data_IF_441647688471
#
_entry.id   IF_441647688471
#
_cell.length_a   1.000
_cell.length_b   1.000
_cell.length_c   1.000
_cell.angle_alpha   90.00
_cell.angle_beta   90.00
_cell.angle_gamma   90.00
#
_symmetry.space_group_name_H-M   'P 1'
#
loop_
_entity.id
_entity.type
_entity.pdbx_description
1 polymer ?
#
# COMPACT_ATOMS: atom_id res chain seq x y z
N UNK A 1 30.84 43.86 24.92
CA UNK A 1 29.24 43.27 24.95
C UNK A 1 29.11 42.29 24.13
N UNK A 2 29.22 40.96 24.28
CA UNK A 2 29.76 40.40 25.32
C UNK A 2 28.55 39.11 25.53
N UNK A 3 28.16 37.95 24.85
CA UNK A 3 27.60 36.86 25.64
C UNK A 3 26.30 37.25 25.05
N UNK A 4 25.46 35.68 24.49
CA UNK A 4 24.63 34.96 25.32
C UNK A 4 24.26 33.75 24.51
N UNK A 5 24.84 33.07 24.50
CA UNK A 5 25.03 31.66 23.39
C UNK A 5 24.24 30.79 24.92
N UNK A 6 22.66 30.16 24.73
CA UNK A 6 22.38 29.35 25.77
C UNK A 6 22.17 27.85 25.13
N UNK A 7 22.85 27.43 25.71
CA UNK A 7 22.68 25.74 25.09
C UNK A 7 21.65 25.29 25.53
N UNK A 8 20.62 24.30 24.94
CA UNK A 8 20.11 23.85 25.31
C UNK A 8 20.02 22.36 24.50
N UNK A 9 20.81 21.23 24.67
CA UNK A 9 19.86 19.90 23.76
C UNK A 9 19.36 19.41 24.28
N UNK A 10 18.30 19.20 23.39
CA UNK A 10 17.58 17.83 22.76
C UNK A 10 17.91 17.52 22.00
N UNK A 11 17.61 16.11 22.01
CA UNK A 11 18.36 14.64 21.37
C UNK A 11 17.12 14.54 20.19
N UNK A 12 17.95 13.96 19.31
CA UNK A 12 17.41 13.20 18.29
C UNK A 12 15.86 12.39 18.32
N UNK A 13 15.16 12.42 16.99
CA UNK A 13 14.00 11.61 17.04
C UNK A 13 13.92 11.84 15.56
N UNK A 14 13.91 11.41 14.43
CA UNK A 14 14.39 11.23 13.22
C UNK A 14 12.79 9.94 13.09
N UNK A 15 11.85 9.96 12.92
CA UNK A 15 10.64 9.07 12.33
C UNK A 15 10.77 8.90 10.93
N UNK A 16 11.15 9.05 10.36
CA UNK A 16 11.40 7.91 8.72
C UNK A 16 9.88 7.20 8.54
N UNK A 17 9.00 7.70 8.43
CA UNK A 17 7.45 6.77 7.58
C UNK A 17 8.18 6.74 6.36
N UNK A 18 8.54 4.96 6.00
CA UNK A 18 8.57 4.73 4.89
C UNK A 18 7.28 4.41 4.04
N UNK A 19 6.70 4.49 3.16
CA UNK A 19 5.56 3.85 2.70
C UNK A 19 5.65 2.97 1.62
N UNK A 20 5.16 1.92 1.88
CA UNK A 20 5.36 0.54 0.98
C UNK A 20 4.55 0.33 -0.34
N UNK A 21 5.00 0.44 -1.63
CA UNK A 21 4.48 0.55 -2.70
C UNK A 21 4.94 -0.77 -3.26
N UNK A 22 3.51 -1.75 -2.57
CA UNK A 22 3.27 -2.99 -3.08
C UNK A 22 2.99 -3.19 -4.99
N UNK A 23 4.14 -3.10 -5.46
CA UNK A 23 4.32 -4.06 -6.86
C UNK A 23 4.05 -5.23 -7.22
N UNK A 24 2.46 -5.88 -8.04
CA UNK A 24 2.29 -6.96 -8.03
C UNK A 24 2.94 -8.18 -8.42
N UNK A 25 2.46 -8.86 -8.05
CA UNK A 25 2.62 -10.65 -8.22
C UNK A 25 2.87 -10.55 -9.98
N UNK A 26 3.47 -11.26 -10.23
CA UNK A 26 2.92 -11.95 -11.17
C UNK A 26 3.99 -13.38 -11.62
N UNK A 27 2.80 -14.28 -11.59
CA UNK A 27 3.27 -15.65 -11.53
C UNK A 27 3.00 -16.31 -12.61
N UNK A 28 3.72 -17.47 -13.07
CA UNK A 28 3.39 -18.69 -14.26
C UNK A 28 3.79 -18.40 -15.38
N UNK A 29 4.67 -19.19 -16.55
CA UNK A 29 5.09 -20.53 -16.20
C UNK A 29 5.78 -21.35 -17.27
N UNK A 30 7.13 -21.61 -17.14
CA UNK A 30 7.63 -22.66 -18.38
C UNK A 30 8.56 -23.50 -17.35
N UNK A 31 8.14 -24.80 -16.77
CA UNK A 31 8.29 -26.29 -18.06
C UNK A 31 9.84 -26.58 -18.40
N UNK A 32 10.32 -27.54 -17.82
CA UNK A 32 10.87 -28.76 -18.16
C UNK A 32 11.63 -29.33 -16.92
N UNK A 33 11.71 -30.55 -16.30
CA UNK A 33 11.81 -32.02 -16.37
C UNK A 33 13.29 -32.22 -16.86
N UNK A 34 13.74 -33.10 -15.72
CA UNK A 34 14.83 -33.93 -16.14
C UNK A 34 14.87 -35.05 -14.96
N UNK A 35 15.12 -36.51 -14.83
CA UNK A 35 14.89 -37.15 -13.38
C UNK A 35 16.71 -37.30 -13.16
N UNK A 36 16.99 -38.05 -11.95
CA UNK A 36 17.49 -39.54 -11.73
C UNK A 36 18.28 -40.09 -10.15
N UNK A 37 17.83 -40.27 -9.69
CA UNK A 37 18.44 -41.68 -8.62
C UNK A 37 20.06 -41.22 -8.34
N UNK A 38 20.08 -41.46 -6.82
CA UNK A 38 20.38 -42.80 -6.71
C UNK A 38 20.64 -43.02 -4.87
N UNK A 39 20.11 -43.53 -4.39
CA UNK A 39 20.22 -44.41 -3.05
C UNK A 39 21.44 -44.69 -2.74
N UNK A 40 21.94 -44.59 -1.37
CA UNK A 40 22.69 -45.44 -0.64
C UNK A 40 22.66 -45.29 1.17
N UNK A 41 22.43 -46.85 1.61
CA UNK A 41 22.13 -47.19 2.78
C UNK A 41 23.45 -47.08 3.43
N UNK A 42 23.24 -47.66 4.82
CA UNK A 42 23.95 -48.09 5.89
C UNK A 42 25.00 -46.92 6.82
N UNK A 43 25.37 -46.86 8.15
CA UNK A 43 25.05 -47.62 8.92
C UNK A 43 24.98 -46.97 10.76
N UNK A 44 23.95 -47.60 11.26
CA UNK A 44 23.80 -47.63 12.76
C UNK A 44 25.10 -47.47 14.07
N UNK A 45 24.44 -46.46 15.06
CA UNK A 45 24.91 -46.21 15.73
C UNK A 45 23.51 -46.29 17.38
N UNK A 46 23.42 -47.77 17.75
CA UNK A 46 22.82 -48.48 18.79
C UNK A 46 23.47 -47.85 19.94
N UNK A 47 22.53 -47.27 21.28
CA UNK A 47 22.69 -47.42 22.53
C UNK A 47 21.37 -46.79 23.23
N UNK A 48 20.15 -47.03 23.74
CA UNK A 48 19.84 -47.88 25.14
C UNK A 48 19.27 -46.34 25.86
N UNK A 49 18.54 -46.23 26.08
CA UNK A 49 16.88 -47.38 26.45
C UNK A 49 15.94 -46.77 27.46
N UNK A 50 14.57 -46.94 26.91
CA UNK A 50 13.48 -47.46 27.49
C UNK A 50 12.70 -46.54 28.37
N UNK A 51 11.31 -45.81 28.30
CA UNK A 51 10.28 -45.65 28.52
C UNK A 51 9.60 -44.70 28.47
N UNK A 52 8.41 -45.04 27.76
CA UNK A 52 7.35 -44.32 27.28
C UNK A 52 6.38 -43.51 29.05
N UNK A 53 5.40 -42.75 29.27
CA UNK A 53 4.32 -42.59 28.66
C UNK A 53 3.83 -41.19 28.61
N UNK A 54 3.18 -41.01 27.46
CA UNK A 54 1.85 -39.92 27.19
C UNK A 54 2.04 -38.30 27.52
N UNK A 55 1.46 -37.78 25.95
CA UNK A 55 0.53 -36.13 26.34
C UNK A 55 1.31 -35.42 26.08
N UNK A 56 1.48 -35.14 24.81
CA UNK A 56 1.28 -33.59 23.80
C UNK A 56 1.04 -33.81 22.79
N UNK A 57 -0.48 -32.93 22.39
CA UNK A 57 -0.85 -31.67 22.17
C UNK A 57 -1.02 -31.30 20.87
N UNK A 58 -2.30 -31.21 20.51
CA UNK A 58 -2.26 -31.19 18.67
C UNK A 58 -2.03 -29.72 18.97
N UNK A 59 -1.09 -28.97 19.46
CA UNK A 59 -0.84 -27.48 19.22
C UNK A 59 0.69 -27.24 18.41
N UNK A 60 1.40 -28.09 17.56
CA UNK A 60 2.61 -27.96 17.43
C UNK A 60 2.81 -27.84 15.72
N UNK A 61 2.12 -27.85 14.69
CA UNK A 61 2.08 -27.93 13.43
C UNK A 61 2.24 -26.58 13.16
N UNK A 62 1.93 -25.75 13.68
CA UNK A 62 1.80 -24.05 13.53
C UNK A 62 2.92 -23.37 14.18
N UNK A 63 3.77 -23.87 15.10
CA UNK A 63 4.97 -23.69 15.46
C UNK A 63 6.13 -23.96 14.75
N UNK A 64 6.35 -25.39 14.18
CA UNK A 64 6.98 -25.56 12.96
C UNK A 64 6.84 -25.11 12.00
N UNK A 65 6.30 -25.14 11.32
CA UNK A 65 5.70 -24.13 10.14
C UNK A 65 6.04 -22.68 10.59
N UNK A 66 6.55 -21.92 11.74
CA UNK A 66 6.47 -21.01 12.16
C UNK A 66 8.01 -20.82 12.04
N UNK A 67 8.81 -22.07 12.29
CA UNK A 67 10.26 -22.32 12.47
C UNK A 67 10.91 -22.45 10.67
N UNK A 68 10.18 -23.36 10.55
CA UNK A 68 10.19 -23.14 8.90
C UNK A 68 10.24 -22.05 7.87
N UNK A 69 9.25 -21.47 8.36
CA UNK A 69 9.13 -19.74 7.69
C UNK A 69 10.51 -19.19 8.47
N UNK A 70 10.60 -18.77 9.71
CA UNK A 70 12.00 -18.38 10.30
C UNK A 70 13.14 -18.75 9.90
N UNK A 71 13.15 -19.74 9.66
CA UNK A 71 14.58 -20.32 9.09
C UNK A 71 15.08 -20.32 7.58
N UNK A 72 14.07 -20.20 7.00
CA UNK A 72 13.57 -20.17 4.88
C UNK A 72 14.07 -18.13 4.86
N UNK A 73 13.86 -17.61 6.00
CA UNK A 73 14.17 -15.86 6.00
C UNK A 73 15.43 -15.59 6.46
N UNK A 74 16.02 -16.47 7.54
CA UNK A 74 17.40 -15.88 7.55
C UNK A 74 18.21 -16.84 6.81
N UNK A 75 18.14 -17.79 6.21
CA UNK A 75 18.80 -18.21 5.20
C UNK A 75 18.29 -17.35 3.27
N UNK A 76 17.11 -17.12 3.47
CA UNK A 76 17.49 -15.81 2.37
C UNK A 76 18.13 -14.73 2.48
N UNK A 77 18.11 -13.86 3.81
CA UNK A 77 19.12 -12.93 4.54
C UNK A 77 20.47 -13.22 4.36
N UNK A 78 20.81 -14.32 5.07
CA UNK A 78 22.26 -14.95 4.51
C UNK A 78 23.30 -15.19 3.79
N UNK A 79 22.33 -15.48 2.65
CA UNK A 79 22.46 -15.98 1.00
C UNK A 79 22.43 -14.32 0.46
N UNK A 80 21.60 -13.54 0.38
CA UNK A 80 21.52 -12.31 -0.05
C UNK A 80 23.16 -11.31 0.43
N UNK A 81 23.13 -12.14 2.20
CA UNK A 81 24.39 -11.26 2.39
C UNK A 81 25.98 -11.71 1.89
N UNK A 82 25.56 -13.10 1.41
CA UNK A 82 27.26 -13.47 0.91
C UNK A 82 26.88 -12.76 0.00
N UNK A 83 26.17 -13.11 -1.10
CA UNK A 83 25.98 -12.60 -2.83
C UNK A 83 26.68 -10.79 -2.45
N UNK A 84 26.11 -9.85 -1.89
CA UNK A 84 26.36 -8.53 -1.48
C UNK A 84 27.65 -8.32 -1.04
N UNK A 85 28.14 -9.20 -0.09
CA UNK A 85 29.91 -9.53 0.19
C UNK A 85 31.01 -9.69 -0.66
N UNK A 86 30.39 -10.75 -1.53
CA UNK A 86 30.99 -11.10 -2.61
C UNK A 86 31.27 -9.77 -4.02
N UNK A 87 30.02 -8.95 -3.99
CA UNK A 87 30.05 -7.82 -4.68
C UNK A 87 31.24 -6.89 -4.41
N UNK A 88 30.43 -6.48 -3.15
CA UNK A 88 31.51 -5.66 -2.45
C UNK A 88 33.13 -5.98 -2.09
N UNK A 89 33.79 -7.41 -1.88
CA UNK A 89 34.65 -7.45 -2.33
C UNK A 89 35.36 -7.47 -3.48
N UNK A 90 34.62 -7.63 -4.04
CA UNK A 90 34.83 -7.88 -5.97
C UNK A 90 35.26 -6.40 -6.31
N UNK A 91 34.46 -5.27 -5.84
CA UNK A 91 34.59 -4.07 -6.08
C UNK A 91 36.01 -3.68 -5.62
N UNK A 92 36.32 -3.95 -4.24
CA UNK A 92 37.30 -3.02 -2.89
C UNK A 92 38.91 -3.93 -3.90
N UNK A 93 38.40 -5.25 -4.11
CA UNK A 93 39.85 -6.05 -4.83
C UNK A 93 40.26 -5.91 -6.77
N UNK A 94 38.85 -5.36 -7.06
CA UNK A 94 39.21 -5.08 -8.29
C UNK A 94 39.62 -3.59 -8.34
N UNK A 95 39.76 -2.61 -7.60
CA UNK A 95 40.54 -1.58 -7.62
C UNK A 95 42.09 -1.98 -8.00
N UNK A 96 42.17 -2.38 -9.10
CA UNK A 96 43.72 -2.08 -9.48
C UNK A 96 43.47 -2.11 -10.70
N UNK A 97 42.54 -2.22 -11.85
CA UNK A 97 42.62 -2.13 -13.55
C UNK A 97 41.43 -2.02 -13.73
N UNK A 98 40.85 -1.09 -13.55
CA UNK A 98 39.78 0.20 -14.53
C UNK A 98 39.27 1.65 -14.00
N UNK A 99 40.00 2.01 -14.56
CA UNK A 99 40.41 3.71 -14.68
C UNK A 99 38.64 4.54 -15.41
N UNK A 100 37.45 3.32 -15.08
CA UNK A 100 36.50 4.15 -15.56
C UNK A 100 35.51 4.17 -14.72
N UNK A 101 35.43 3.47 -13.78
CA UNK A 101 34.37 2.87 -12.16
C UNK A 101 34.85 4.00 -11.23
N UNK A 102 35.59 4.77 -11.44
CA UNK A 102 36.17 5.66 -9.73
C UNK A 102 35.04 6.47 -9.17
N UNK A 103 34.41 6.88 -8.12
CA UNK A 103 33.29 8.19 -8.38
C UNK A 103 34.42 9.13 -8.74
N UNK A 104 33.12 10.15 -9.18
CA UNK A 104 33.84 11.37 -9.81
C UNK A 104 34.67 12.19 -8.70
N UNK A 105 36.01 12.12 -9.05
CA UNK A 105 36.25 13.58 -7.96
C UNK A 105 35.67 14.82 -7.75
N UNK A 106 35.67 15.60 -6.61
CA UNK A 106 34.84 17.13 -6.71
C UNK A 106 35.36 18.02 -7.64
N UNK A 107 36.68 17.83 -7.95
CA UNK A 107 37.26 18.69 -9.02
C UNK A 107 36.92 18.20 -10.38
N UNK A 108 36.91 16.85 -10.83
CA UNK A 108 36.12 16.81 -12.56
C UNK A 108 34.92 16.81 -12.50
N UNK A 109 33.77 17.14 -11.31
CA UNK A 109 32.60 17.53 -11.36
C UNK A 109 32.14 19.13 -11.45
N UNK A 110 33.00 19.92 -11.02
CA UNK A 110 33.27 21.19 -11.47
C UNK A 110 34.28 21.68 -12.40
N UNK A 111 34.77 21.09 -12.95
CA UNK A 111 35.56 21.04 -14.44
C UNK A 111 34.35 20.98 -15.92
N UNK A 112 33.26 19.64 -15.08
CA UNK A 112 32.17 19.72 -15.85
C UNK A 112 31.33 20.13 -15.55
N UNK A 113 30.57 20.45 -14.76
CA UNK A 113 29.47 22.09 -14.09
C UNK A 113 30.09 23.44 -13.59
N UNK A 114 30.62 23.32 -14.79
CA UNK A 114 31.32 25.17 -14.70
C UNK A 114 29.97 25.86 -14.30
N UNK A 115 30.06 26.56 -13.33
CA UNK A 115 29.07 27.59 -12.95
C UNK A 115 29.25 28.84 -14.26
N UNK A 116 30.23 29.42 -14.30
CA UNK A 116 30.40 30.41 -15.47
C UNK A 116 30.21 29.53 -16.74
N UNK A 117 29.36 28.38 -16.88
CA UNK A 117 28.76 28.37 -18.23
C UNK A 117 27.15 28.21 -18.46
N UNK A 118 26.99 29.39 -18.76
CA UNK A 118 25.35 30.07 -19.65
C UNK A 118 24.67 29.08 -20.11
N UNK A 119 25.22 28.18 -20.80
CA UNK A 119 23.88 27.27 -20.91
C UNK A 119 23.42 25.87 -20.17
N UNK A 120 24.99 25.47 -19.49
CA UNK A 120 24.78 25.10 -18.44
C UNK A 120 23.17 25.66 -16.86
N UNK A 121 23.98 26.83 -16.85
CA UNK A 121 22.80 27.65 -16.02
C UNK A 121 21.51 27.63 -16.64
N UNK A 122 21.24 27.83 -18.00
CA UNK A 122 20.09 28.23 -18.82
C UNK A 122 19.32 26.69 -18.46
N UNK A 123 20.01 25.53 -18.49
CA UNK A 123 19.44 24.12 -18.72
C UNK A 123 18.72 24.34 -17.12
N UNK A 124 19.77 24.44 -16.31
CA UNK A 124 19.45 24.50 -14.80
C UNK A 124 17.88 25.19 -14.65
N UNK A 125 18.14 26.13 -15.08
CA UNK A 125 17.26 27.60 -15.03
C UNK A 125 15.74 27.01 -15.39
N UNK A 126 16.16 26.29 -16.43
CA UNK A 126 14.56 25.68 -17.27
C UNK A 126 14.13 24.64 -16.52
N UNK A 127 14.80 24.02 -15.80
CA UNK A 127 14.72 22.69 -15.45
C UNK A 127 13.84 22.87 -13.92
N UNK A 128 14.58 23.99 -13.03
CA UNK A 128 13.86 23.84 -11.83
C UNK A 128 12.64 24.94 -12.30
N UNK A 129 12.89 26.22 -13.26
CA UNK A 129 11.44 26.67 -13.21
C UNK A 129 10.47 25.43 -13.94
N UNK A 130 10.45 24.59 -14.61
CA UNK A 130 9.43 23.77 -15.12
C UNK A 130 8.98 22.87 -13.66
N UNK A 131 10.08 22.15 -13.31
CA UNK A 131 9.41 21.39 -11.98
C UNK A 131 9.03 22.37 -10.70
N UNK A 132 8.96 23.54 -10.77
CA UNK A 132 8.31 24.30 -9.72
C UNK A 132 6.83 24.33 -10.13
N UNK A 133 6.99 24.74 -11.95
CA UNK A 133 5.84 24.74 -12.39
C UNK A 133 4.62 23.73 -12.34
N UNK A 134 5.27 22.49 -12.68
CA UNK A 134 4.80 21.23 -12.34
C UNK A 134 4.31 20.56 -11.28
N UNK A 135 4.66 20.73 -10.39
CA UNK A 135 4.42 20.85 -8.34
C UNK A 135 3.49 21.76 -8.40
N UNK A 136 3.17 22.99 -8.92
CA UNK A 136 1.84 24.09 -8.64
C UNK A 136 0.97 23.48 -9.09
N UNK A 137 0.85 23.26 -10.60
CA UNK A 137 -0.53 22.36 -11.68
C UNK A 137 -0.80 21.10 -10.84
N UNK A 138 0.39 20.50 -10.23
CA UNK A 138 -0.13 18.89 -9.65
C UNK A 138 -1.24 19.28 -8.44
N UNK A 139 -0.58 20.17 -7.45
CA UNK A 139 -1.31 21.09 -6.22
C UNK A 139 -2.61 20.98 -6.81
N UNK A 140 -2.42 22.12 -7.68
CA UNK A 140 -4.04 22.71 -8.16
C UNK A 140 -4.86 22.07 -8.68
N UNK A 141 -4.30 21.15 -9.77
CA UNK A 141 -5.27 19.95 -10.12
C UNK A 141 -5.78 18.84 -8.98
N UNK A 142 -5.15 18.32 -8.13
CA UNK A 142 -5.70 18.07 -6.90
C UNK A 142 -6.34 18.91 -6.18
N UNK A 143 -6.26 19.50 -5.74
CA UNK A 143 -7.28 21.28 -5.27
C UNK A 143 -8.48 21.48 -6.24
N UNK A 144 -8.58 21.60 -7.19
CA UNK A 144 -9.56 21.60 -7.98
C UNK A 144 -10.45 20.31 -8.22
N UNK A 145 -9.73 19.24 -8.04
CA UNK A 145 -10.89 18.42 -8.00
C UNK A 145 -11.40 17.96 -6.92
N UNK A 146 -10.87 18.40 -5.50
CA UNK A 146 -11.51 18.43 -3.92
C UNK A 146 -12.38 19.40 -3.67
N UNK A 147 -11.86 20.86 -4.31
CA UNK A 147 -13.51 21.31 -4.54
C UNK A 147 -14.48 21.31 -5.00
N UNK A 148 -14.51 20.23 -6.52
CA UNK A 148 -15.64 20.11 -7.27
C UNK A 148 -16.40 19.28 -6.81
N UNK A 149 -15.61 17.87 -6.14
CA UNK A 149 -16.26 17.12 -5.33
C UNK A 149 -17.10 17.49 -4.41
N UNK A 150 -16.16 18.42 -2.97
CA UNK A 150 -16.91 19.26 -2.55
C UNK A 150 -18.20 20.33 -2.30
N UNK A 151 -18.03 20.66 -3.56
CA UNK A 151 -18.94 21.46 -3.85
C UNK A 151 -20.37 20.55 -4.51
N UNK A 152 -20.29 19.79 -5.00
CA UNK A 152 -21.01 18.77 -5.71
C UNK A 152 -21.84 17.82 -4.41
N UNK A 153 -21.07 17.50 -3.38
CA UNK A 153 -21.38 17.23 -2.12
C UNK A 153 -22.17 17.94 -1.00
N UNK A 154 -21.88 19.73 -0.75
CA UNK A 154 -22.29 20.89 -0.86
C UNK A 154 -24.00 20.87 -0.93
N UNK A 155 -24.19 20.93 -2.64
CA UNK A 155 -25.36 21.03 -3.18
C UNK A 155 -25.73 19.48 -2.74
N UNK A 156 -25.65 18.42 -2.72
CA UNK A 156 -26.33 17.28 -2.62
C UNK A 156 -26.96 17.57 -1.11
N UNK A 157 -26.60 17.38 -0.27
CA UNK A 157 -27.02 17.95 1.44
C UNK A 157 -27.77 19.35 1.04
N UNK A 158 -27.61 20.63 0.44
CA UNK A 158 -28.49 21.48 0.49
C UNK A 158 -29.92 20.76 -0.33
N UNK A 159 -30.25 19.54 -1.24
CA UNK A 159 -31.54 19.41 -1.44
C UNK A 159 -31.75 18.04 -0.98
N UNK A 160 -30.75 17.61 -0.03
CA UNK A 160 -31.71 16.81 1.10
C UNK A 160 -32.15 17.92 2.23
N UNK A 161 -31.85 18.43 2.70
CA UNK A 161 -32.50 19.54 3.52
C UNK A 161 -33.52 20.04 3.10
N UNK A 162 -33.59 20.84 2.12
CA UNK A 162 -34.64 21.23 1.06
C UNK A 162 -36.34 20.88 1.32
N UNK A 163 -35.53 19.26 0.86
CA UNK A 163 -36.86 17.87 1.10
C UNK A 163 -37.23 17.79 2.17
N UNK A 164 -36.15 17.38 3.16
CA UNK A 164 -36.59 17.46 4.77
C UNK A 164 -37.30 18.51 5.31
N UNK A 165 -37.14 19.52 4.76
CA UNK A 165 -37.86 20.50 5.27
C UNK A 165 -39.17 20.36 4.35
N UNK A 166 -39.55 21.10 3.59
CA UNK A 166 -40.67 20.15 2.55
C UNK A 166 -41.54 19.09 3.36
N UNK A 167 -40.50 17.90 3.18
CA UNK A 167 -41.69 17.03 3.97
C UNK A 167 -41.87 16.92 5.27
N UNK A 168 -41.38 17.99 6.35
CA UNK A 168 -41.59 18.44 8.04
C UNK A 168 -43.07 19.25 7.96
N UNK A 169 -42.69 20.34 7.14
CA UNK A 169 -43.93 20.93 6.55
C UNK A 169 -45.06 20.59 6.18
N UNK A 170 -44.98 19.54 5.06
CA UNK A 170 -46.26 18.46 4.65
C UNK A 170 -46.97 17.55 5.74
N UNK A 171 -45.77 17.53 7.08
CA UNK A 171 -46.07 16.46 7.98
C UNK A 171 -47.05 17.77 9.11
N UNK A 172 -46.83 18.99 9.10
CA UNK A 172 -47.33 19.53 9.82
C UNK A 172 -48.53 19.31 10.03
N UNK A 173 -49.31 18.79 11.08
CA UNK A 173 -50.96 18.91 11.31
C UNK A 173 -51.43 17.50 11.36
N UNK A 174 -50.52 16.74 11.12
CA UNK A 174 -50.96 15.42 10.87
C UNK A 174 -50.54 14.30 12.28
N UNK A 175 -51.74 13.24 13.25
CA UNK A 175 -51.33 13.14 14.38
C UNK A 175 -50.88 11.87 14.09
N UNK A 176 -49.17 11.83 14.22
CA UNK A 176 -48.67 10.47 14.08
C UNK A 176 -48.55 9.09 15.07
N UNK A 177 -49.84 9.90 15.86
CA UNK A 177 -49.99 8.62 17.28
C UNK A 177 -51.77 7.85 16.54
N UNK A 178 -51.94 8.17 15.78
CA UNK A 178 -53.57 7.91 15.16
C UNK A 178 -53.21 6.59 14.89
N UNK A 179 -53.84 5.23 15.36
CA UNK A 179 -54.00 4.21 14.83
C UNK A 179 -54.48 3.75 13.38
N UNK A 180 -55.34 4.79 13.09
CA UNK A 180 -55.96 4.20 11.60
C UNK A 180 -54.77 5.03 10.34
N UNK A 181 -54.13 6.36 10.19
CA UNK A 181 -53.41 6.62 10.13
C UNK A 181 -52.05 5.56 9.79
N UNK A 182 -51.77 4.73 11.25
CA UNK A 182 -51.00 3.41 11.14
C UNK A 182 -50.95 2.26 9.98
N UNK A 183 -52.29 1.85 10.35
CA UNK A 183 -53.30 1.47 8.99
C UNK A 183 -53.36 1.39 7.70
N UNK A 184 -53.30 2.60 7.64
CA UNK A 184 -53.65 3.40 6.15
C UNK A 184 -51.56 3.24 5.59
N UNK A 185 -50.77 3.83 6.20
CA UNK A 185 -49.72 3.74 5.74
C UNK A 185 -49.31 2.64 5.49
N UNK A 186 -49.10 1.41 6.44
CA UNK A 186 -48.82 -0.41 6.39
C UNK A 186 -49.52 -0.28 4.72
N UNK A 187 -50.67 -0.41 4.63
CA UNK A 187 -51.25 -1.20 3.66
C UNK A 187 -50.33 0.20 2.67
N UNK A 188 -50.77 1.27 2.31
CA UNK A 188 -49.57 2.07 1.56
C UNK A 188 -48.14 1.17 1.06
N UNK A 189 -47.82 0.89 2.19
CA UNK A 189 -46.08 0.49 2.04
C UNK A 189 -46.12 -1.11 1.73
N UNK A 190 -47.44 -1.45 1.77
CA UNK A 190 -47.10 -2.70 0.99
C UNK A 190 -47.51 -3.20 -0.29
N UNK A 191 -48.35 -2.24 -0.36
CA UNK A 191 -48.50 -1.92 -1.85
C UNK A 191 -47.66 -1.39 -2.70
N UNK A 192 -46.99 -0.17 -2.60
CA UNK A 192 -45.98 0.16 -2.66
C UNK A 192 -44.61 -1.07 -3.13
N UNK A 193 -44.01 -1.58 -2.21
CA UNK A 193 -43.53 -2.80 -2.26
C UNK A 193 -43.22 -3.74 -3.37
N UNK A 194 -44.58 -4.36 -3.31
CA UNK A 194 -44.73 -5.00 -3.77
C UNK A 194 -45.35 -4.45 -5.64
N UNK A 195 -45.43 -3.26 -5.93
CA UNK A 195 -45.55 -2.54 -7.18
C UNK A 195 -43.90 -2.42 -7.51
N UNK A 196 -42.95 -2.21 -6.65
CA UNK A 196 -41.87 -2.18 -7.16
C UNK A 196 -41.23 -3.53 -7.96
N UNK A 197 -41.62 -4.35 -6.92
CA UNK A 197 -41.28 -5.82 -7.45
C UNK A 197 -41.57 -6.25 -8.97
N UNK A 198 -42.79 -5.91 -9.35
CA UNK A 198 -43.30 -6.08 -10.24
C UNK A 198 -42.96 -4.91 -11.26
N UNK A 199 -42.47 -3.90 -11.25
CA UNK A 199 -41.65 -3.15 -12.10
C UNK A 199 -40.74 -3.69 -12.39
N UNK A 200 -39.63 -4.16 -11.57
CA UNK A 200 -38.54 -4.84 -11.78
C UNK A 200 -38.22 -6.11 -12.35
N UNK A 201 -39.54 -6.88 -12.26
CA UNK A 201 -39.67 -8.06 -13.16
C UNK A 201 -40.61 -8.10 -14.39
N UNK A 202 -39.37 -8.04 -15.78
CA UNK A 202 -40.36 -8.01 -16.93
C UNK A 202 -41.01 -8.74 -17.18
N UNK A 203 -42.45 -8.17 -17.91
CA UNK A 203 -43.50 -9.69 -18.03
C UNK A 203 -43.20 -10.22 -18.92
N UNK A 204 -42.94 -11.36 -18.66
CA UNK A 204 -42.28 -12.42 -19.37
C UNK A 204 -44.04 -13.52 -19.58
N UNK A 205 -43.57 -13.47 -20.94
CA UNK A 205 -45.04 -13.85 -22.29
C UNK A 205 -45.56 -14.92 -21.62
N UNK A 206 -46.89 -15.30 -20.93
CA UNK A 206 -47.64 -15.90 -20.78
C UNK A 206 -47.73 -16.92 -21.54
N UNK A 207 -47.17 -18.18 -22.19
CA UNK A 207 -47.29 -19.39 -22.44
C UNK A 207 -49.48 -19.78 -22.50
N UNK A 208 -50.16 -19.49 -23.44
CA UNK A 208 -51.35 -20.02 -23.65
C UNK A 208 -51.26 -21.28 -23.95
#
# INVERSE_FOLDING_TARGET
MGCNTSKESVQAGAEEAKEDVKNGDISKSAASQDNKAEEAEEEVGTTGGTQQPEAVDESDESSDKAKEEAATRIQAVFRGHQARKSMKDTETSSQGKNTEDSEPTIEQLQEEFRADDVDLCNAATKIQASFRGHMSRKEQAVSSAVKAAGDMMERAVEKIEEKVDDAVNELEGIDLTDPDLHKAATKIQASFRGHKVRQEVPEAPVKK
#
